data_IF_528677071126
#
_entry.id   IF_528677071126
#
_cell.length_a   1.000
_cell.length_b   1.000
_cell.length_c   1.000
_cell.angle_alpha   90.00
_cell.angle_beta   90.00
_cell.angle_gamma   90.00
#
_symmetry.space_group_name_H-M   'P 1'
#
loop_
_entity.id
_entity.type
_entity.pdbx_description
1 polymer ?
#
# COMPACT_ATOMS: atom_id res chain seq x y z
N UNK A 1 -2.36 -51.67 27.06
CA UNK A 1 -1.56 -50.66 27.65
C UNK A 1 -1.16 -49.99 25.88
N UNK A 2 -1.74 -48.62 25.90
CA UNK A 2 -2.01 -47.65 24.94
C UNK A 2 -0.49 -47.24 23.79
N UNK A 3 -1.02 -47.57 22.70
CA UNK A 3 -0.35 -45.50 21.77
C UNK A 3 -1.14 -46.17 20.39
N UNK A 4 -1.66 -45.39 19.88
CA UNK A 4 -1.87 -44.66 19.01
C UNK A 4 -1.97 -43.33 19.14
N UNK A 5 -1.59 -41.96 18.28
CA UNK A 5 -1.48 -41.97 17.08
C UNK A 5 0.45 -41.20 16.58
N UNK A 6 0.18 -41.36 15.14
CA UNK A 6 0.56 -40.19 14.49
C UNK A 6 2.60 -39.75 14.54
N UNK A 7 3.48 -40.56 14.10
CA UNK A 7 4.99 -39.94 13.80
C UNK A 7 4.39 -38.89 12.54
N UNK A 8 4.45 -37.73 13.07
CA UNK A 8 4.36 -36.46 12.53
C UNK A 8 5.84 -36.44 11.69
N UNK A 9 6.78 -37.03 12.03
CA UNK A 9 8.07 -36.97 10.89
C UNK A 9 8.44 -36.90 9.84
N UNK A 10 7.23 -37.04 8.95
CA UNK A 10 7.15 -36.97 7.26
C UNK A 10 6.08 -35.12 7.34
N UNK A 11 6.40 -34.34 7.97
CA UNK A 11 5.50 -32.74 7.60
C UNK A 11 6.99 -32.18 7.16
N UNK A 12 6.91 -32.17 6.30
CA UNK A 12 7.59 -31.43 5.00
C UNK A 12 8.15 -30.12 5.99
N UNK A 13 9.31 -29.32 6.22
CA UNK A 13 9.67 -28.33 6.82
C UNK A 13 9.00 -26.89 6.24
N UNK A 14 8.43 -27.34 5.11
CA UNK A 14 7.28 -26.20 4.00
C UNK A 14 5.65 -25.90 4.91
N UNK A 15 5.15 -27.04 6.26
CA UNK A 15 3.65 -27.23 6.28
C UNK A 15 3.81 -26.84 7.70
N UNK A 16 4.94 -26.12 8.54
CA UNK A 16 4.84 -25.63 9.94
C UNK A 16 5.08 -24.32 9.75
N UNK A 17 4.91 -23.31 8.30
CA UNK A 17 4.64 -21.96 8.31
C UNK A 17 3.44 -21.35 8.72
N UNK A 18 3.24 -21.26 9.87
CA UNK A 18 1.78 -20.13 10.49
C UNK A 18 1.53 -19.34 9.21
N UNK A 19 0.14 -19.34 9.03
CA UNK A 19 -0.05 -18.62 8.31
C UNK A 19 -0.43 -17.22 8.84
N UNK A 20 0.28 -15.96 8.48
CA UNK A 20 0.13 -14.86 9.28
C UNK A 20 -1.32 -14.24 9.26
N UNK A 21 -1.79 -13.60 10.71
CA UNK A 21 -2.92 -12.81 10.44
C UNK A 21 -3.16 -12.29 9.32
N UNK A 22 -4.64 -11.83 8.89
CA UNK A 22 -4.71 -11.18 8.07
C UNK A 22 -4.31 -9.72 8.34
N UNK A 23 -3.42 -8.57 7.86
CA UNK A 23 -3.02 -7.50 8.13
C UNK A 23 -4.04 -6.41 8.68
N UNK A 24 -3.74 -5.74 9.59
CA UNK A 24 -5.27 -4.42 9.80
C UNK A 24 -4.92 -3.49 9.10
N UNK A 25 -6.60 -3.43 8.44
CA UNK A 25 -6.99 -2.54 7.09
C UNK A 25 -6.74 -0.77 8.54
N UNK A 26 -5.46 -0.55 7.42
CA UNK A 26 -5.15 1.23 7.94
C UNK A 26 -6.21 2.03 6.82
N UNK A 27 -6.88 2.73 7.26
CA UNK A 27 -7.89 3.68 6.36
C UNK A 27 -6.64 4.81 5.31
N UNK A 28 -5.49 4.61 5.52
CA UNK A 28 -4.23 5.74 4.72
C UNK A 28 -3.82 4.99 3.62
N UNK A 29 -3.87 3.56 3.93
CA UNK A 29 -2.83 2.57 3.18
C UNK A 29 -3.82 1.44 2.30
N UNK A 30 -3.08 0.94 0.95
CA UNK A 30 -3.36 -0.40 0.67
C UNK A 30 -2.36 -1.09 0.49
N UNK A 31 -3.05 -2.42 0.39
CA UNK A 31 -1.93 -3.68 0.11
C UNK A 31 -2.03 -3.77 -1.85
N UNK A 32 -0.62 -3.49 -2.34
CA UNK A 32 -0.09 -4.07 -3.79
C UNK A 32 0.33 -5.51 -3.72
N UNK A 33 0.56 -5.84 -2.94
CA UNK A 33 0.45 -7.69 -3.07
C UNK A 33 1.36 -8.02 -1.83
N UNK A 34 0.34 -9.52 -1.80
CA UNK A 34 0.67 -10.09 -0.79
C UNK A 34 0.57 -11.64 -1.32
N UNK A 35 1.59 -12.92 -0.56
CA UNK A 35 1.64 -14.39 -1.29
C UNK A 35 1.59 -14.93 0.39
N UNK A 36 1.07 -14.40 1.36
CA UNK A 36 1.05 -15.26 2.41
C UNK A 36 2.64 -14.86 3.12
N UNK A 37 3.89 -14.68 2.67
CA UNK A 37 4.86 -14.88 3.08
C UNK A 37 5.41 -13.27 2.97
N UNK A 38 4.95 -12.69 2.18
CA UNK A 38 5.75 -11.62 1.92
C UNK A 38 4.10 -10.15 1.63
N UNK A 39 4.67 -9.22 2.15
CA UNK A 39 3.30 -8.04 2.10
C UNK A 39 3.68 -7.04 1.57
N UNK A 40 3.28 -6.08 0.73
CA UNK A 40 3.72 -5.04 0.40
C UNK A 40 2.13 -3.93 0.38
N UNK A 41 3.01 -2.34 0.75
CA UNK A 41 1.76 -1.48 1.00
C UNK A 41 2.43 -0.22 0.14
N UNK A 42 1.13 0.57 -0.52
CA UNK A 42 1.22 1.53 -0.84
C UNK A 42 0.69 2.86 0.23
N UNK A 43 0.86 4.05 0.22
CA UNK A 43 0.02 4.87 0.67
C UNK A 43 -1.38 5.55 0.03
N UNK A 44 -2.23 5.79 0.32
CA UNK A 44 -3.99 5.63 -0.43
C UNK A 44 -3.13 7.02 -1.15
N UNK A 45 -3.94 7.44 -2.18
CA UNK A 45 -3.79 9.18 -3.40
C UNK A 45 -4.11 10.19 -2.06
N UNK A 46 -3.63 10.87 -1.50
CA UNK A 46 -3.41 12.06 -0.86
C UNK A 46 -3.13 11.82 0.51
N UNK A 47 -2.40 10.90 0.67
CA UNK A 47 -1.22 10.19 1.48
C UNK A 47 0.08 10.19 1.16
N UNK A 48 1.36 10.95 1.96
CA UNK A 48 2.49 10.33 2.15
C UNK A 48 2.96 9.40 2.78
N UNK A 49 4.05 8.40 2.68
CA UNK A 49 4.48 7.44 3.70
C UNK A 49 5.25 8.80 4.78
N UNK A 50 5.47 8.46 5.74
CA UNK A 50 5.75 9.01 7.13
C UNK A 50 7.13 8.26 7.76
N UNK A 51 6.32 6.82 7.71
CA UNK A 51 7.58 6.19 9.03
C UNK A 51 6.39 4.65 8.79
N UNK A 52 7.60 3.65 9.18
CA UNK A 52 7.15 1.93 9.35
C UNK A 52 7.27 1.14 8.24
N UNK A 53 7.09 -0.25 7.75
CA UNK A 53 7.35 -0.89 6.48
C UNK A 53 6.67 -0.75 5.22
N UNK A 54 7.22 -0.28 4.27
CA UNK A 54 6.31 -0.68 3.23
C UNK A 54 6.19 -1.96 2.61
N UNK A 55 6.87 -2.60 2.88
CA UNK A 55 7.06 -4.31 2.37
C UNK A 55 7.25 -5.27 4.39
N UNK A 56 6.68 -6.08 4.67
CA UNK A 56 6.84 -6.77 5.57
C UNK A 56 6.85 -8.08 5.56
N UNK A 57 7.47 -8.91 6.24
CA UNK A 57 7.38 -10.64 5.78
C UNK A 57 6.87 -11.51 7.02
N UNK A 58 6.46 -12.36 6.62
CA UNK A 58 5.38 -13.67 7.68
C UNK A 58 6.62 -14.40 8.45
N UNK A 59 6.60 -14.01 9.84
CA UNK A 59 7.38 -14.90 10.75
C UNK A 59 6.91 -16.05 10.49
N UNK A 60 7.86 -16.91 11.39
CA UNK A 60 7.57 -18.20 12.00
C UNK A 60 6.04 -18.67 12.68
N UNK A 61 5.94 -17.24 13.36
CA UNK A 61 5.18 -16.86 14.18
C UNK A 61 4.07 -16.68 14.01
N UNK A 62 3.66 -16.92 12.76
CA UNK A 62 2.67 -16.25 12.09
C UNK A 62 2.28 -14.61 12.19
N UNK A 63 3.55 -14.19 12.84
CA UNK A 63 2.97 -12.61 12.76
C UNK A 63 4.01 -11.36 11.47
N UNK A 64 3.59 -10.57 11.21
CA UNK A 64 4.23 -9.80 10.47
C UNK A 64 5.54 -9.10 11.01
N UNK A 65 6.75 -8.88 10.65
CA UNK A 65 7.94 -8.40 10.95
C UNK A 65 7.46 -7.22 10.70
N UNK A 66 8.49 -5.70 10.73
CA UNK A 66 8.91 -4.70 11.18
C UNK A 66 7.14 -3.87 11.58
N UNK A 67 7.06 -2.38 11.20
CA UNK A 67 6.02 -2.15 11.51
C UNK A 67 4.86 -1.89 10.70
N UNK A 68 3.59 -1.45 11.16
CA UNK A 68 2.52 -1.44 10.00
C UNK A 68 3.16 0.33 9.78
N UNK A 69 3.12 0.30 7.92
CA UNK A 69 3.38 1.71 7.82
C UNK A 69 2.21 2.80 8.31
N UNK A 70 2.91 3.88 8.32
CA UNK A 70 2.11 5.09 8.70
C UNK A 70 2.33 5.99 7.74
N UNK A 71 0.74 6.49 6.86
CA UNK A 71 0.93 7.57 6.11
C UNK A 71 0.42 8.55 6.35
N UNK A 72 0.52 9.60 6.33
CA UNK A 72 0.13 11.04 6.75
C UNK A 72 -0.48 11.29 5.29
N UNK A 73 -1.76 12.93 5.76
CA UNK A 73 -1.96 13.57 5.10
C UNK A 73 -1.06 14.53 4.08
N UNK A 74 -1.23 14.03 2.19
CA UNK A 74 -0.07 14.95 1.70
C UNK A 74 -0.62 16.06 1.55
N UNK A 75 0.13 17.54 2.36
CA UNK A 75 -0.23 18.66 2.29
C UNK A 75 -0.15 19.45 0.96
N UNK A 76 0.34 18.70 -0.15
CA UNK A 76 0.77 18.88 -1.28
C UNK A 76 -0.10 19.00 -2.19
N UNK A 77 -1.43 17.72 -2.27
CA UNK A 77 -2.49 17.12 -2.67
C UNK A 77 -3.24 18.79 -3.27
N UNK A 78 -3.62 19.87 -2.57
CA UNK A 78 -4.27 20.72 -2.32
C UNK A 78 -3.67 21.63 -3.65
N UNK A 79 -2.77 22.00 -3.19
CA UNK A 79 -1.52 22.65 -3.63
C UNK A 79 -1.00 22.74 -5.55
N UNK A 80 -1.02 21.56 -5.60
CA UNK A 80 -1.00 20.80 -6.48
C UNK A 80 -2.62 20.93 -7.92
N UNK A 81 -3.48 20.61 -7.00
CA UNK A 81 -4.90 20.61 -8.11
C UNK A 81 -5.30 22.24 -8.41
N UNK A 82 -4.95 23.05 -6.75
CA UNK A 82 -4.89 24.51 -7.38
C UNK A 82 -3.75 25.27 -8.60
N UNK A 83 -2.80 24.71 -8.91
CA UNK A 83 -2.04 25.13 -9.75
C UNK A 83 -2.12 24.63 -11.11
N UNK A 84 -2.95 23.35 -11.29
CA UNK A 84 -3.53 22.93 -12.27
C UNK A 84 -4.81 23.48 -12.71
N UNK A 85 -5.73 24.01 -12.05
CA UNK A 85 -6.35 25.05 -11.92
C UNK A 85 -6.22 26.37 -12.47
N UNK A 86 -5.36 27.05 -12.17
CA UNK A 86 -4.64 28.46 -12.50
C UNK A 86 -4.09 28.26 -13.63
N UNK A 87 -2.87 27.20 -14.60
CA UNK A 87 -2.49 26.93 -15.72
C UNK A 87 -3.67 26.78 -16.13
N UNK A 88 -4.52 25.87 -16.29
CA UNK A 88 -5.55 25.30 -17.04
C UNK A 88 -6.79 26.36 -17.51
N UNK A 89 -7.05 27.38 -16.54
CA UNK A 89 -7.59 28.99 -16.52
C UNK A 89 -6.82 29.58 -17.36
N UNK A 90 -5.16 29.80 -17.11
CA UNK A 90 -4.67 30.51 -18.18
C UNK A 90 -4.51 30.20 -19.18
N UNK A 91 -4.34 28.51 -19.53
CA UNK A 91 -3.90 28.19 -20.94
C UNK A 91 -5.52 28.73 -21.46
N UNK A 92 -7.07 28.41 -21.01
CA UNK A 92 -8.15 28.05 -22.22
C UNK A 92 -8.40 29.72 -21.97
N UNK A 93 -7.89 30.96 -21.37
CA UNK A 93 -8.19 32.07 -21.42
C UNK A 93 -7.42 32.69 -22.42
N UNK A 94 -5.78 32.11 -22.71
CA UNK A 94 -5.16 32.20 -23.69
C UNK A 94 -5.78 31.87 -24.76
N UNK A 95 -5.85 30.98 -25.36
CA UNK A 95 -6.59 29.89 -26.18
C UNK A 95 -8.27 30.76 -26.93
N UNK A 96 -9.00 31.37 -25.55
CA UNK A 96 -10.11 32.24 -26.10
C UNK A 96 -9.68 33.63 -26.48
N UNK A 97 -8.41 34.16 -26.11
CA UNK A 97 -7.94 34.83 -26.35
C UNK A 97 -6.91 34.92 -27.58
N UNK A 98 -6.97 34.30 -28.42
CA UNK A 98 -6.24 34.08 -29.81
C UNK A 98 -7.18 34.17 -30.86
N UNK A 99 -8.01 35.46 -31.40
CA UNK A 99 -8.89 35.57 -32.28
C UNK A 99 -8.82 34.36 -32.96
N UNK A 100 -10.44 33.34 -32.80
CA UNK A 100 -10.47 32.70 -34.35
C UNK A 100 -10.48 32.86 -35.80
N UNK A 101 -9.49 34.01 -36.04
CA UNK A 101 -9.53 34.79 -37.19
C UNK A 101 -8.49 34.04 -38.15
N UNK A 102 -7.92 33.12 -37.45
CA UNK A 102 -6.65 32.74 -38.40
C UNK A 102 -6.85 30.97 -38.66
N UNK A 103 -7.92 30.94 -38.86
CA UNK A 103 -8.20 29.26 -39.77
C UNK A 103 -8.96 29.76 -41.17
#
# INVERSE_FOLDING_TARGET
MSTLPTDKSEMTLEDQKARCVNPAQDPSTRVIGSNGTDIRYTCRPGFRFESGDLRRLCDVNGTWSGLQPVCTVDSIMPKAYLVMLIVGAIVTVFLACIPYDFY
#
